data_IF_466441881418
#
_entry.id   IF_466441881418
#
_cell.length_a   1.000
_cell.length_b   1.000
_cell.length_c   1.000
_cell.angle_alpha   90.00
_cell.angle_beta   90.00
_cell.angle_gamma   90.00
#
_symmetry.space_group_name_H-M   'P 1'
#
loop_
_entity.id
_entity.type
_entity.pdbx_description
1 polymer ?
#
# COMPACT_ATOMS: atom_id res chain seq x y z
N UNK A 1 -4.26 9.11 -4.56
CA UNK A 1 -4.47 8.23 -3.53
C UNK A 1 -3.81 6.31 -3.42
N UNK A 2 -3.04 5.89 -2.99
CA UNK A 2 -3.12 4.34 -3.21
C UNK A 2 -2.55 3.47 -1.55
N UNK A 3 -3.19 2.66 -1.48
CA UNK A 3 -2.53 1.91 -0.69
C UNK A 3 -2.82 2.74 1.13
N UNK A 4 -3.70 3.82 1.15
CA UNK A 4 -4.30 4.74 2.29
C UNK A 4 -2.67 6.08 2.66
N UNK A 5 -1.92 6.16 1.36
CA UNK A 5 -1.14 7.12 1.26
C UNK A 5 -1.92 7.92 0.37
N UNK A 6 -1.47 9.11 0.76
CA UNK A 6 -1.96 10.25 0.18
C UNK A 6 -0.76 11.12 -0.57
N UNK A 7 -0.56 11.29 -1.69
CA UNK A 7 0.31 12.23 -2.35
C UNK A 7 0.07 13.46 -2.49
N UNK A 8 0.96 14.78 -2.06
CA UNK A 8 0.47 16.04 -2.53
C UNK A 8 1.22 16.45 -2.87
N UNK A 9 1.42 17.78 -3.69
CA UNK A 9 2.00 19.09 -3.85
C UNK A 9 1.83 20.34 -3.81
N UNK A 10 2.97 21.33 -3.15
CA UNK A 10 2.14 22.54 -2.79
C UNK A 10 2.45 23.44 -3.75
N UNK A 11 1.84 25.17 -4.29
CA UNK A 11 2.62 25.74 -4.93
C UNK A 11 2.74 26.48 -4.50
N UNK A 12 4.04 26.60 -3.25
CA UNK A 12 4.79 27.27 -2.72
C UNK A 12 5.96 26.51 -1.96
N UNK A 13 6.22 25.35 -2.93
CA UNK A 13 7.38 24.08 -2.63
C UNK A 13 8.75 24.70 -3.06
N UNK A 14 9.68 24.89 -2.22
CA UNK A 14 11.13 25.16 -2.85
C UNK A 14 11.71 24.16 -3.33
N UNK A 15 12.98 24.31 -4.00
CA UNK A 15 13.94 24.00 -4.38
C UNK A 15 14.36 22.42 -3.00
N UNK A 16 14.95 21.61 -2.85
CA UNK A 16 14.86 20.94 -4.11
C UNK A 16 13.85 20.04 -4.16
N UNK A 17 13.34 19.74 -5.50
CA UNK A 17 11.96 19.13 -6.07
C UNK A 17 11.63 18.15 -5.56
N UNK A 18 10.31 18.25 -4.58
CA UNK A 18 9.55 17.24 -3.60
C UNK A 18 8.94 17.01 -3.93
N UNK A 19 7.86 15.96 -3.16
CA UNK A 19 6.38 15.56 -2.94
C UNK A 19 6.22 15.30 -1.46
N UNK A 20 4.91 15.21 -0.95
CA UNK A 20 4.28 14.89 0.19
C UNK A 20 3.84 13.90 0.07
N UNK A 21 4.21 12.78 1.43
CA UNK A 21 3.18 11.49 1.39
C UNK A 21 3.39 11.21 2.82
N UNK A 22 1.45 11.08 3.27
CA UNK A 22 1.12 10.72 4.40
C UNK A 22 0.44 9.56 4.30
N UNK A 23 0.72 8.61 5.29
CA UNK A 23 0.18 7.23 6.07
C UNK A 23 -0.37 7.34 7.18
N UNK A 24 -1.76 7.85 7.40
CA UNK A 24 -2.38 7.46 8.78
C UNK A 24 -1.97 8.91 9.32
N UNK A 25 -1.35 8.71 10.38
CA UNK A 25 -0.64 9.82 11.17
C UNK A 25 1.07 10.18 10.85
N UNK A 26 1.87 9.10 10.12
CA UNK A 26 3.14 9.30 9.35
C UNK A 26 2.89 10.18 8.18
N UNK A 27 3.87 11.70 8.05
CA UNK A 27 4.03 11.74 6.98
C UNK A 27 5.83 11.79 6.59
N UNK A 28 5.97 12.25 5.04
CA UNK A 28 7.40 12.43 4.68
C UNK A 28 7.18 13.56 3.65
N UNK A 29 8.36 14.22 3.21
CA UNK A 29 8.58 14.92 2.58
C UNK A 29 10.15 14.33 1.60
N UNK A 30 9.57 13.98 0.45
CA UNK A 30 10.21 12.94 -0.64
C UNK A 30 10.87 13.57 -1.46
N UNK A 31 12.00 13.39 -1.79
CA UNK A 31 12.73 14.43 -3.20
C UNK A 31 12.28 13.36 -4.42
N UNK A 32 12.11 14.13 -5.34
CA UNK A 32 11.32 13.64 -6.81
C UNK A 32 12.67 12.74 -7.23
N UNK A 33 13.98 13.05 -7.50
CA UNK A 33 15.04 13.06 -8.57
C UNK A 33 15.53 11.50 -7.86
N UNK A 34 15.93 11.49 -6.25
CA UNK A 34 16.37 10.62 -5.55
C UNK A 34 15.34 9.57 -4.69
N UNK A 35 13.91 9.99 -4.66
CA UNK A 35 13.51 9.30 -3.61
C UNK A 35 13.81 8.96 -2.32
N UNK A 36 14.53 10.03 -1.61
CA UNK A 36 15.41 10.03 -0.66
C UNK A 36 14.43 10.86 0.05
N UNK A 37 14.08 10.61 2.03
CA UNK A 37 13.62 11.30 2.82
C UNK A 37 14.00 12.40 3.02
N UNK A 38 13.45 13.41 2.24
CA UNK A 38 14.51 15.04 2.88
C UNK A 38 13.93 15.66 4.40
N UNK A 39 12.46 15.00 5.13
CA UNK A 39 12.03 15.49 5.86
C UNK A 39 11.00 14.66 6.75
N UNK A 40 10.61 14.07 7.64
CA UNK A 40 9.47 13.71 8.13
C UNK A 40 9.67 12.11 8.46
N UNK A 41 8.86 10.79 8.25
CA UNK A 41 8.99 9.38 8.11
C UNK A 41 7.59 8.51 7.90
N UNK A 42 8.07 7.62 7.10
CA UNK A 42 6.69 6.79 6.55
C UNK A 42 7.68 5.46 7.78
N UNK A 43 6.63 4.37 8.22
CA UNK A 43 7.00 3.21 7.98
C UNK A 43 7.56 2.55 7.12
N UNK A 44 8.43 2.07 7.08
CA UNK A 44 9.32 1.48 5.84
C UNK A 44 8.24 0.82 4.72
N UNK A 45 7.62 0.30 5.05
CA UNK A 45 6.41 -0.33 4.11
C UNK A 45 6.16 0.53 3.20
N UNK A 46 5.51 1.82 4.10
CA UNK A 46 4.63 3.06 3.46
C UNK A 46 5.96 4.00 2.77
N UNK A 47 7.30 3.64 3.03
CA UNK A 47 8.34 3.82 2.45
C UNK A 47 8.51 3.72 1.29
N UNK A 48 8.91 2.36 0.92
CA UNK A 48 8.86 1.41 -0.32
C UNK A 48 8.11 1.46 -0.84
N UNK A 49 6.37 1.89 -0.93
CA UNK A 49 5.62 1.93 -1.64
C UNK A 49 5.81 3.39 -2.42
N UNK A 50 6.18 4.47 -2.00
CA UNK A 50 6.39 6.03 -2.16
C UNK A 50 7.55 5.40 -2.52
N UNK A 51 8.62 5.07 -2.90
CA UNK A 51 9.83 5.47 -3.61
C UNK A 51 9.79 4.76 -4.47
N UNK A 52 8.94 3.36 -4.76
CA UNK A 52 8.62 2.48 -6.20
C UNK A 52 7.73 3.48 -7.10
N UNK A 53 6.59 4.16 -6.17
CA UNK A 53 5.73 4.98 -7.16
C UNK A 53 6.79 6.15 -7.78
N UNK A 54 7.09 6.92 -6.77
CA UNK A 54 8.38 8.05 -7.56
C UNK A 54 8.98 7.38 -8.32
N UNK A 55 9.76 6.34 -8.58
CA UNK A 55 10.55 6.01 -9.81
C UNK A 55 9.72 6.24 -10.88
N UNK A 56 8.42 5.40 -10.50
CA UNK A 56 7.97 5.09 -12.37
C UNK A 56 7.28 6.13 -12.49
N UNK A 57 6.79 7.19 -11.68
CA UNK A 57 6.20 8.54 -11.52
C UNK A 57 7.09 9.74 -12.30
N UNK A 58 8.75 9.46 -12.11
CA UNK A 58 9.36 10.38 -11.95
C UNK A 58 9.52 11.80 -13.20
N UNK A 59 9.19 11.13 -13.80
CA UNK A 59 9.38 12.60 -14.88
C UNK A 59 7.58 13.48 -14.78
N UNK A 60 7.23 12.30 -14.29
CA UNK A 60 5.14 13.55 -14.07
C UNK A 60 5.64 14.22 -13.17
N UNK A 61 5.86 13.73 -11.89
CA UNK A 61 6.36 14.48 -10.47
C UNK A 61 7.29 15.53 -11.37
N UNK A 62 8.16 15.55 -11.91
CA UNK A 62 8.99 16.94 -12.43
C UNK A 62 8.50 17.72 -12.72
N UNK A 63 7.20 17.77 -14.06
CA UNK A 63 6.59 18.30 -14.63
C UNK A 63 5.44 19.08 -13.84
N UNK A 64 5.15 18.41 -12.81
CA UNK A 64 3.67 18.86 -11.52
C UNK A 64 4.45 19.55 -10.65
N UNK A 65 5.85 19.37 -10.26
CA UNK A 65 6.73 20.47 -9.66
C UNK A 65 7.11 21.51 -10.49
N UNK A 66 7.14 21.54 -11.59
CA UNK A 66 7.39 22.97 -12.50
C UNK A 66 6.05 23.72 -12.99
N UNK A 67 5.01 23.19 -12.67
CA UNK A 67 4.02 23.92 -13.06
C UNK A 67 3.29 24.02 -11.23
N UNK A 68 3.42 23.12 -10.18
CA UNK A 68 3.24 23.92 -9.20
C UNK A 68 4.40 25.57 -9.15
N UNK A 69 5.16 25.67 -9.30
CA UNK A 69 6.34 26.63 -9.16
C UNK A 69 6.20 27.79 -9.99
N UNK A 70 5.21 27.34 -11.37
CA UNK A 70 4.58 28.75 -12.00
C UNK A 70 3.52 28.74 -11.74
N UNK A 71 2.79 28.56 -10.75
CA UNK A 71 1.58 28.89 -10.11
C UNK A 71 0.22 27.95 -11.00
N UNK A 72 1.01 27.13 -11.98
CA UNK A 72 -0.54 26.43 -12.36
C UNK A 72 -0.91 25.25 -11.75
N UNK A 73 -2.19 25.04 -11.85
CA UNK A 73 -2.38 23.40 -11.33
C UNK A 73 -1.85 22.31 -12.05
N UNK A 74 -1.16 21.39 -11.21
CA UNK A 74 -0.77 19.88 -11.26
C UNK A 74 -1.74 19.38 -12.26
N UNK A 75 -1.06 18.42 -12.96
CA UNK A 75 -1.89 17.42 -13.77
C UNK A 75 -2.29 16.66 -12.56
N UNK A 76 -3.10 15.96 -12.90
CA UNK A 76 -3.09 14.39 -11.69
C UNK A 76 -2.36 13.03 -12.70
N UNK A 77 -1.66 12.95 -11.48
CA UNK A 77 -0.71 12.32 -11.72
C UNK A 77 -2.00 11.08 -11.52
N UNK A 78 -1.91 10.16 -12.65
CA UNK A 78 -3.11 8.84 -12.76
C UNK A 78 -2.01 7.82 -12.17
N UNK A 79 -3.05 6.52 -11.15
CA UNK A 79 -2.26 5.67 -10.43
C UNK A 79 -2.46 4.44 -11.10
N UNK A 80 -2.85 4.68 -12.61
CA UNK A 80 -3.54 3.26 -13.46
C UNK A 80 -2.67 2.45 -14.31
N UNK A 81 -1.11 3.03 -14.08
CA UNK A 81 -0.24 1.79 -14.39
C UNK A 81 0.59 0.88 -13.19
N UNK A 82 -0.07 0.80 -12.76
CA UNK A 82 0.67 0.18 -11.46
C UNK A 82 0.57 -1.47 -11.75
N UNK A 83 -0.94 -1.72 -12.46
CA UNK A 83 -1.05 -3.10 -13.09
C UNK A 83 -0.11 -4.14 -13.40
N UNK A 84 0.85 -3.49 -14.08
CA UNK A 84 1.87 -4.68 -14.94
C UNK A 84 2.93 -4.73 -13.68
N UNK A 85 3.57 -4.53 -12.30
CA UNK A 85 4.42 -4.71 -11.76
C UNK A 85 4.52 -4.97 -10.35
N UNK A 86 3.19 -5.16 -9.58
CA UNK A 86 3.39 -5.40 -8.39
C UNK A 86 3.12 -7.00 -8.29
N UNK A 87 3.81 -8.26 -8.60
CA UNK A 87 3.27 -9.47 -8.34
C UNK A 87 3.01 -9.73 -7.40
N UNK A 88 2.65 -9.03 -6.12
CA UNK A 88 2.01 -9.53 -4.86
C UNK A 88 0.30 -8.59 -4.88
N UNK A 89 -0.32 -7.98 -6.24
CA UNK A 89 -1.63 -8.22 -6.15
C UNK A 89 -2.42 -8.94 -6.08
N UNK A 90 -3.30 -8.53 -4.85
CA UNK A 90 -4.68 -9.83 -4.80
C UNK A 90 -5.27 -9.55 -5.81
N UNK A 91 -5.86 -10.79 -6.07
CA UNK A 91 -6.23 -11.40 -7.02
C UNK A 91 -7.59 -11.89 -7.07
N UNK A 92 -7.44 -12.67 -6.00
CA UNK A 92 -8.59 -13.41 -5.31
C UNK A 92 -8.65 -12.92 -3.58
N UNK A 93 -9.71 -13.05 -3.04
CA UNK A 93 -10.20 -12.83 -1.62
C UNK A 93 -11.24 -13.72 -1.44
N UNK A 94 -11.26 -14.54 -0.35
CA UNK A 94 -12.43 -15.31 0.28
C UNK A 94 -12.39 -15.43 1.55
N UNK A 95 -13.41 -14.96 2.88
CA UNK A 95 -13.85 -15.12 3.88
C UNK A 95 -13.90 -16.51 4.01
N UNK A 96 -13.42 -16.96 4.99
CA UNK A 96 -13.35 -18.72 5.90
C UNK A 96 -13.58 -17.90 7.01
N UNK A 97 -14.23 -19.18 7.41
CA UNK A 97 -14.58 -19.12 9.35
C UNK A 97 -13.59 -18.81 9.83
N UNK A 98 -13.47 -18.18 11.36
CA UNK A 98 -12.60 -17.93 12.07
C UNK A 98 -11.23 -17.04 11.94
N UNK A 99 -11.62 -15.78 11.26
CA UNK A 99 -11.22 -15.06 10.42
C UNK A 99 -9.84 -14.78 9.81
N UNK A 100 -10.08 -16.02 9.21
CA UNK A 100 -9.45 -16.59 7.98
C UNK A 100 -9.99 -16.10 6.57
N UNK A 101 -8.99 -15.47 5.79
CA UNK A 101 -9.20 -15.02 4.42
C UNK A 101 -7.83 -16.07 3.42
N UNK A 102 -8.28 -16.51 2.31
CA UNK A 102 -8.48 -17.30 1.08
C UNK A 102 -7.60 -16.19 0.55
N UNK A 103 -6.27 -15.70 -0.03
CA UNK A 103 -5.60 -15.04 -0.62
C UNK A 103 -4.81 -15.62 -2.06
N UNK A 104 -5.10 -14.89 -3.11
CA UNK A 104 -4.47 -15.55 -4.35
C UNK A 104 -3.68 -14.01 -4.71
N UNK A 105 -2.42 -14.49 -4.96
CA UNK A 105 -1.52 -13.07 -5.52
C UNK A 105 -1.35 -13.13 -7.12
N UNK A 106 -1.06 -12.17 -7.70
CA UNK A 106 -1.05 -12.09 -8.94
C UNK A 106 -0.09 -12.82 -9.87
N UNK A 107 1.38 -13.57 -9.63
CA UNK A 107 2.13 -13.87 -9.46
C UNK A 107 1.56 -15.93 -9.17
N UNK A 108 -0.12 -15.94 -8.98
CA UNK A 108 -0.06 -17.72 -9.17
C UNK A 108 -0.12 -17.91 -7.59
N UNK A 109 0.39 -17.49 -6.74
CA UNK A 109 0.78 -17.84 -5.19
C UNK A 109 -0.05 -17.65 -4.44
N UNK A 110 -0.77 -18.88 -3.42
CA UNK A 110 -1.80 -18.71 -2.43
C UNK A 110 -1.47 -19.28 -2.06
N UNK A 111 -2.55 -18.59 -0.24
CA UNK A 111 -2.56 -19.44 0.78
C UNK A 111 -3.97 -18.54 1.76
N UNK A 112 -3.75 -19.37 3.34
CA UNK A 112 -4.71 -18.51 4.44
C UNK A 112 -3.91 -17.58 5.23
N UNK A 113 -4.51 -16.55 5.65
CA UNK A 113 -3.70 -15.73 6.04
C UNK A 113 -5.04 -15.76 7.54
N UNK A 114 -4.81 -15.84 8.41
CA UNK A 114 -5.79 -16.16 9.71
C UNK A 114 -5.40 -14.61 10.84
N UNK A 115 -6.19 -14.08 10.86
CA UNK A 115 -6.39 -12.73 11.77
C UNK A 115 -6.47 -13.10 12.93
N UNK A 116 -5.80 -12.99 13.86
CA UNK A 116 -6.45 -12.85 15.63
C UNK A 116 -7.13 -11.62 15.95
N UNK A 117 -7.99 -12.37 16.81
CA UNK A 117 -9.20 -11.73 17.33
C UNK A 117 -8.81 -11.00 18.24
N UNK A 118 -7.82 -10.76 18.85
CA UNK A 118 -6.79 -10.03 19.55
C UNK A 118 -6.20 -9.26 18.83
N UNK A 119 -6.14 -8.81 17.68
CA UNK A 119 -5.10 -7.68 17.04
C UNK A 119 -6.89 -6.82 15.96
N UNK A 120 -7.92 -7.52 16.18
CA UNK A 120 -8.82 -6.91 16.06
C UNK A 120 -9.49 -5.80 16.47
N UNK A 121 -8.37 -4.51 16.92
CA UNK A 121 -8.16 -3.75 17.89
C UNK A 121 -8.49 -2.42 17.32
N UNK A 122 -8.76 -1.02 17.56
CA UNK A 122 -8.83 0.18 16.98
C UNK A 122 -9.54 0.44 15.46
N UNK A 123 -8.85 0.62 14.35
CA UNK A 123 -8.98 0.90 13.27
C UNK A 123 -9.71 -0.61 12.44
N UNK A 124 -8.96 -1.58 13.21
CA UNK A 124 -9.24 -3.20 12.54
C UNK A 124 -10.75 -3.84 13.30
N UNK A 125 -11.04 -2.90 14.61
CA UNK A 125 -12.46 -3.28 15.49
C UNK A 125 -13.53 -3.86 15.07
N UNK A 126 -14.01 -2.98 13.91
CA UNK A 126 -15.22 -3.39 12.99
C UNK A 126 -14.76 -5.05 12.42
N UNK A 127 -13.74 -5.52 12.40
CA UNK A 127 -13.50 -6.56 11.53
C UNK A 127 -14.18 -8.16 12.47
N UNK A 128 -14.06 -7.76 13.66
CA UNK A 128 -15.00 -8.84 15.01
C UNK A 128 -16.31 -8.67 14.91
N UNK A 129 -17.24 -8.00 13.83
CA UNK A 129 -18.64 -8.77 13.14
C UNK A 129 -18.30 -9.46 12.07
N UNK A 130 -18.92 -11.01 11.97
CA UNK A 130 -18.65 -11.87 11.17
C UNK A 130 -18.94 -11.52 10.11
N UNK A 131 -20.81 -10.64 10.19
CA UNK A 131 -21.29 -10.25 8.78
C UNK A 131 -20.53 -8.72 8.02
N UNK A 132 -19.87 -8.25 9.06
CA UNK A 132 -18.92 -6.85 8.71
C UNK A 132 -17.19 -7.46 7.59
N UNK A 133 -16.53 -9.10 8.43
CA UNK A 133 -15.68 -9.63 8.22
C UNK A 133 -16.31 -10.10 7.01
N UNK A 134 -17.27 -10.31 6.33
CA UNK A 134 -17.22 -11.13 5.38
C UNK A 134 -17.47 -9.90 3.98
N UNK A 135 -17.89 -9.07 4.27
CA UNK A 135 -17.77 -8.17 3.33
C UNK A 135 -16.55 -7.42 2.52
N UNK A 136 -15.53 -8.44 2.69
CA UNK A 136 -14.40 -8.38 2.35
C UNK A 136 -14.13 -8.12 0.64
N UNK A 137 -13.41 -7.10 0.24
CA UNK A 137 -13.67 -6.90 -1.40
C UNK A 137 -11.74 -6.45 -1.70
N UNK A 138 -11.54 -6.52 -2.95
CA UNK A 138 -10.30 -6.13 -3.52
C UNK A 138 -10.57 -4.30 -3.93
N UNK A 139 -9.22 -3.73 -3.46
CA UNK A 139 -9.31 -2.34 -3.56
C UNK A 139 -8.09 -2.28 -3.91
N UNK A 140 -7.81 -1.91 -5.54
CA UNK A 140 -6.38 -1.72 -5.96
C UNK A 140 -5.44 -2.93 -6.26
N UNK A 141 -5.62 -3.44 -5.85
CA UNK A 141 -4.96 -4.80 -5.49
C UNK A 141 -4.54 -5.30 -4.00
N UNK A 142 -5.14 -4.51 -2.63
CA UNK A 142 -5.41 -4.71 -1.52
C UNK A 142 -6.78 -5.15 -0.84
N UNK A 143 -6.85 -6.18 0.37
CA UNK A 143 -7.91 -6.84 0.24
C UNK A 143 -8.36 -5.75 1.65
N UNK A 144 -9.87 -5.08 1.28
CA UNK A 144 -10.68 -4.24 2.06
C UNK A 144 -11.31 -4.51 2.19
N UNK A 145 -12.22 -3.62 3.08
CA UNK A 145 -13.70 -3.72 3.95
C UNK A 145 -14.01 -2.34 3.91
N UNK A 146 -15.64 -1.87 3.82
CA UNK A 146 -16.16 -0.68 3.59
C UNK A 146 -15.80 0.26 4.73
N UNK A 147 -15.34 1.16 5.17
CA UNK A 147 -14.83 2.39 6.05
C UNK A 147 -13.54 2.92 5.72
N UNK A 148 -13.06 2.58 4.63
CA UNK A 148 -11.07 2.62 4.57
C UNK A 148 -10.16 1.52 5.53
N UNK A 149 -10.77 0.58 5.82
CA UNK A 149 -9.96 -0.49 6.38
C UNK A 149 -9.25 -1.61 5.07
N UNK A 150 -7.76 -1.86 5.40
CA UNK A 150 -7.55 -2.40 4.29
C UNK A 150 -6.44 -3.35 4.99
N UNK A 151 -6.18 -4.66 4.40
CA UNK A 151 -5.10 -5.37 4.59
C UNK A 151 -4.46 -5.17 3.87
N UNK A 152 -2.73 -4.80 3.81
CA UNK A 152 -1.84 -4.34 3.00
C UNK A 152 -1.40 -5.74 2.19
N UNK A 153 -1.34 -6.28 0.66
CA UNK A 153 -0.76 -7.29 0.12
C UNK A 153 0.56 -7.90 0.95
N UNK A 154 1.68 -7.41 1.04
CA UNK A 154 2.52 -7.41 0.88
C UNK A 154 2.91 -8.36 2.32
N UNK A 155 1.87 -7.73 3.43
CA UNK A 155 1.93 -8.38 4.70
C UNK A 155 1.50 -9.95 4.66
N UNK A 156 0.69 -10.04 3.84
CA UNK A 156 -0.18 -11.83 3.23
C UNK A 156 0.56 -12.02 2.95
N UNK A 157 1.57 -11.78 1.79
CA UNK A 157 2.29 -12.28 1.01
C UNK A 157 3.61 -13.20 1.53
N UNK A 158 4.37 -12.15 2.53
CA UNK A 158 5.17 -12.76 3.41
C UNK A 158 4.30 -13.72 4.62
N UNK A 159 3.61 -13.74 4.95
CA UNK A 159 2.77 -14.93 5.73
C UNK A 159 2.62 -15.87 4.69
N UNK A 160 2.18 -15.96 3.85
CA UNK A 160 2.01 -17.08 2.97
C UNK A 160 3.09 -17.87 2.02
N UNK A 161 3.97 -17.37 1.37
CA UNK A 161 5.58 -17.38 1.28
C UNK A 161 6.53 -17.39 2.13
N UNK A 162 6.62 -16.78 3.13
CA UNK A 162 7.88 -16.95 4.25
C UNK A 162 7.32 -18.00 5.31
N UNK A 163 6.51 -18.95 4.94
CA UNK A 163 6.69 -20.36 5.74
C UNK A 163 7.39 -21.00 4.60
N UNK A 164 8.64 -21.60 5.12
CA UNK A 164 9.76 -22.37 5.30
C UNK A 164 8.63 -23.40 5.21
N UNK A 165 8.87 -24.65 4.31
CA UNK A 165 8.31 -26.19 5.07
C UNK A 165 9.54 -26.58 6.09
N UNK A 166 8.96 -26.07 7.10
CA UNK A 166 9.65 -27.44 8.14
C UNK A 166 8.87 -28.58 8.09
N UNK A 167 9.62 -29.60 7.56
CA UNK A 167 10.16 -30.78 8.12
C UNK A 167 10.50 -31.84 6.89
N UNK A 168 11.57 -32.12 6.62
CA UNK A 168 11.93 -33.19 6.37
C UNK A 168 13.29 -33.58 6.86
N UNK A 169 13.06 -33.91 8.49
CA UNK A 169 14.21 -34.46 9.37
C UNK A 169 13.99 -36.24 8.97
N UNK A 170 14.58 -36.62 8.11
CA UNK A 170 14.37 -38.21 7.70
C UNK A 170 16.49 -38.68 7.38
N UNK A 171 17.18 -39.02 8.76
CA UNK A 171 18.43 -39.13 8.83
C UNK A 171 18.80 -39.31 10.17
#
# INVERSE_FOLDING_TARGET
MFYGILIRMFFNDHAPPHFHARYGEFEATIDIGTSAVLQGQLPSRALNLVQEWAMIHREELFEDWRLCRDKERPNKVECNNWSVQMYWDVVEVKPEAHYCLFVRFKDGQAGRVHLREDDLTGVLAPLRDVQFFEQVFIDCGAVAWPGEIDLAPDAMYSQIVGKRPELLQTG
#
